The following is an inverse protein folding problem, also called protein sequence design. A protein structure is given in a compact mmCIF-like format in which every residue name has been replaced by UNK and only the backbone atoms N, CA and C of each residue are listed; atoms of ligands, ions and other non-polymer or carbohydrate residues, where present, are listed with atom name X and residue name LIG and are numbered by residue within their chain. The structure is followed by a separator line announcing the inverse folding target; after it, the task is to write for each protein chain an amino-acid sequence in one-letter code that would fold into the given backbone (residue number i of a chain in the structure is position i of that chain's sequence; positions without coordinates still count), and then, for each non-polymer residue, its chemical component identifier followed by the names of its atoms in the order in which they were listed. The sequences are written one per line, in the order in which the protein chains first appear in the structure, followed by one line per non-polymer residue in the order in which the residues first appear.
data_IF_021950868529
#
_entry.id   IF_021950868529
#
_cell.length_a   1.000
_cell.length_b   1.000
_cell.length_c   1.000
_cell.angle_alpha   90.00
_cell.angle_beta   90.00
_cell.angle_gamma   90.00
#
_symmetry.space_group_name_H-M   'P 1'
#
loop_
_entity.id
_entity.type
_entity.pdbx_description
1 polymer ?
#
# COMPACT_ATOMS: atom_id res chain seq x y z
N UNK A 1 -59.20 18.03 39.64
CA UNK A 1 -58.52 16.35 39.03
C UNK A 1 -57.49 16.38 37.71
N UNK A 2 -56.30 17.60 37.44
CA UNK A 2 -55.88 17.49 36.16
C UNK A 2 -55.08 16.36 36.14
N UNK A 3 -54.95 15.09 35.37
CA UNK A 3 -53.75 14.84 34.59
C UNK A 3 -53.09 15.31 33.79
N UNK A 4 -51.90 15.57 33.58
CA UNK A 4 -51.50 16.22 32.84
C UNK A 4 -50.55 14.93 32.00
N UNK A 5 -51.39 15.31 30.47
CA UNK A 5 -50.09 13.96 29.30
C UNK A 5 -48.84 14.37 28.92
N UNK A 6 -47.90 13.56 29.12
CA UNK A 6 -47.14 14.12 28.54
C UNK A 6 -46.33 13.10 27.50
N UNK A 7 -46.51 13.69 26.11
CA UNK A 7 -45.75 13.41 24.99
C UNK A 7 -44.79 12.83 24.81
N UNK A 8 -44.35 11.73 25.00
CA UNK A 8 -42.83 12.04 24.27
C UNK A 8 -42.48 11.33 22.89
N UNK A 9 -42.42 12.55 22.13
CA UNK A 9 -41.60 12.14 21.30
C UNK A 9 -40.48 11.69 20.72
N UNK A 10 -39.98 10.31 19.84
CA UNK A 10 -38.98 9.92 19.67
C UNK A 10 -37.92 11.19 18.77
N UNK A 11 -36.86 11.16 19.95
CA UNK A 11 -35.62 12.09 18.50
C UNK A 11 -35.14 11.06 17.84
N UNK A 12 -35.65 10.62 16.72
CA UNK A 12 -35.03 10.18 15.24
C UNK A 12 -33.74 11.01 15.45
N UNK A 13 -32.23 10.55 15.98
CA UNK A 13 -30.98 11.15 15.12
C UNK A 13 -30.84 10.55 14.16
N UNK A 14 -31.31 11.36 13.23
CA UNK A 14 -30.62 11.28 11.63
C UNK A 14 -29.09 11.48 11.49
N UNK A 15 -28.33 11.02 12.22
CA UNK A 15 -26.50 10.53 11.27
C UNK A 15 -26.60 10.85 10.17
N UNK A 16 -26.14 12.34 9.75
CA UNK A 16 -25.40 12.07 8.09
C UNK A 16 -24.93 10.81 7.97
N UNK A 17 -25.25 9.79 7.33
CA UNK A 17 -24.18 9.03 5.89
C UNK A 17 -23.56 9.66 6.11
N UNK A 18 -22.81 10.35 6.39
CA UNK A 18 -21.09 10.49 5.66
C UNK A 18 -20.34 9.62 4.74
N UNK A 19 -20.90 10.41 3.14
CA UNK A 19 -19.96 9.14 1.90
C UNK A 19 -19.24 8.56 2.06
N UNK A 20 -18.45 7.91 2.43
CA UNK A 20 -17.07 7.89 2.25
C UNK A 20 -17.12 8.17 0.73
N UNK A 21 -16.21 9.32 0.45
CA UNK A 21 -15.32 9.71 -1.48
C UNK A 21 -14.67 8.82 -1.17
N UNK A 22 -14.63 7.29 -1.91
CA UNK A 22 -13.33 6.94 -2.47
C UNK A 22 -12.13 7.57 -2.95
N UNK A 23 -11.19 8.19 -3.01
CA UNK A 23 -10.09 8.47 -2.88
C UNK A 23 -9.88 7.67 -4.74
N UNK A 24 -10.41 7.35 -6.26
CA UNK A 24 -9.62 6.96 -6.88
C UNK A 24 -8.48 7.68 -7.38
N UNK A 25 -7.38 6.65 -7.41
CA UNK A 25 -6.21 7.18 -8.37
C UNK A 25 -6.61 7.49 -9.86
N UNK A 26 -6.87 8.70 -10.35
CA UNK A 26 -6.11 9.12 -11.82
C UNK A 26 -5.63 8.37 -12.24
N UNK A 27 -6.46 7.73 -13.39
CA UNK A 27 -5.70 6.61 -14.57
C UNK A 27 -4.50 7.23 -15.34
N UNK A 28 -4.31 8.10 -16.05
CA UNK A 28 -3.45 8.76 -16.72
C UNK A 28 -1.93 9.46 -16.03
N UNK A 29 -1.77 9.16 -14.85
CA UNK A 29 -0.71 9.90 -13.89
C UNK A 29 0.39 8.82 -14.36
N UNK A 30 1.67 9.21 -14.08
CA UNK A 30 2.70 8.92 -13.99
C UNK A 30 3.49 7.88 -13.14
N UNK A 31 4.15 6.82 -12.98
CA UNK A 31 4.57 6.49 -12.16
C UNK A 31 5.56 7.07 -11.04
N UNK A 32 6.02 8.54 -11.08
CA UNK A 32 6.38 9.10 -10.73
C UNK A 32 5.62 10.04 -9.90
N UNK A 33 4.71 10.59 -10.37
CA UNK A 33 3.20 11.34 -9.44
C UNK A 33 2.43 10.06 -8.64
N UNK A 34 2.18 9.11 -9.50
CA UNK A 34 2.01 8.27 -8.28
C UNK A 34 2.67 7.61 -6.93
N UNK A 35 4.01 7.83 -7.19
CA UNK A 35 4.95 7.44 -5.90
C UNK A 35 5.06 9.01 -4.95
N UNK A 36 5.17 10.23 -6.02
CA UNK A 36 4.89 11.25 -4.89
C UNK A 36 3.36 11.35 -4.51
N UNK A 37 2.35 10.81 -4.92
CA UNK A 37 1.05 11.21 -4.19
C UNK A 37 1.29 10.01 -3.10
N UNK A 38 1.40 8.53 -3.11
CA UNK A 38 1.39 7.26 -1.92
C UNK A 38 2.44 7.88 -0.98
N UNK A 39 3.70 8.16 -1.89
CA UNK A 39 4.65 8.98 -0.28
C UNK A 39 4.02 9.16 1.15
N UNK A 40 2.80 10.45 0.72
CA UNK A 40 2.15 11.58 1.74
C UNK A 40 1.51 10.10 2.72
N UNK A 41 1.04 9.09 2.34
CA UNK A 41 0.39 8.37 3.59
C UNK A 41 1.50 7.32 4.33
N UNK A 42 2.93 7.19 3.56
CA UNK A 42 3.84 6.30 4.24
C UNK A 42 4.29 6.78 5.83
N UNK A 43 5.01 5.28 6.46
CA UNK A 43 5.12 5.63 7.51
C UNK A 43 6.34 6.35 7.30
N UNK A 44 6.84 7.66 8.06
CA UNK A 44 7.94 8.40 8.43
C UNK A 44 8.55 8.60 9.61
N UNK A 45 9.82 9.05 9.38
CA UNK A 45 10.84 8.96 11.05
C UNK A 45 9.53 8.85 11.90
N UNK A 46 9.82 8.12 13.20
CA UNK A 46 9.29 8.00 14.66
C UNK A 46 7.30 8.46 14.47
N UNK A 47 6.95 7.60 13.28
CA UNK A 47 5.26 7.65 13.24
C UNK A 47 4.65 6.85 13.86
N UNK A 48 4.93 5.66 14.33
CA UNK A 48 4.56 4.34 14.42
C UNK A 48 5.30 3.91 15.73
N UNK A 49 4.18 3.27 16.88
CA UNK A 49 4.92 2.51 17.91
C UNK A 49 5.22 0.92 17.44
N UNK A 50 5.91 0.30 18.21
CA UNK A 50 6.45 -1.14 18.29
C UNK A 50 5.23 -1.98 18.37
N UNK A 51 4.09 -1.93 19.24
CA UNK A 51 2.99 -2.44 18.74
C UNK A 51 2.41 -2.18 17.65
N UNK A 52 2.10 -1.36 17.35
CA UNK A 52 1.35 -0.56 16.06
C UNK A 52 1.95 -1.24 14.70
N UNK A 53 3.60 -1.41 14.49
CA UNK A 53 4.24 -2.42 13.27
C UNK A 53 4.38 -3.49 13.93
N UNK A 54 4.45 -4.15 14.93
CA UNK A 54 4.10 -5.61 14.88
C UNK A 54 2.72 -6.31 14.29
N UNK A 55 1.93 -5.53 14.61
CA UNK A 55 0.42 -5.53 14.20
C UNK A 55 0.14 -5.60 12.68
N UNK A 56 1.28 -4.58 12.40
CA UNK A 56 1.27 -4.59 10.52
C UNK A 56 2.03 -5.29 9.99
N UNK A 57 2.47 -6.09 10.46
CA UNK A 57 3.42 -7.11 9.41
C UNK A 57 2.40 -8.20 9.03
N UNK A 58 2.81 -8.71 7.77
CA UNK A 58 1.95 -9.42 6.79
C UNK A 58 1.57 -11.12 7.53
N UNK A 59 0.94 -11.29 7.64
CA UNK A 59 0.60 -12.78 8.08
C UNK A 59 0.97 -13.92 7.27
N UNK A 60 1.50 -15.22 7.53
CA UNK A 60 1.87 -16.54 6.77
C UNK A 60 0.64 -16.44 5.56
N UNK A 61 -0.82 -16.26 5.44
CA UNK A 61 -1.38 -16.26 5.04
C UNK A 61 -1.72 -15.51 3.82
N UNK A 62 -1.49 -13.69 4.19
CA UNK A 62 -1.68 -12.69 3.55
C UNK A 62 -0.03 -12.84 2.88
N UNK A 63 0.77 -13.09 3.25
CA UNK A 63 2.40 -13.22 2.21
C UNK A 63 2.19 -14.53 1.05
N UNK A 64 1.35 -15.76 1.42
CA UNK A 64 1.43 -16.66 0.36
C UNK A 64 0.16 -16.11 -0.83
N UNK A 65 -1.10 -15.35 -0.05
CA UNK A 65 -2.11 -15.07 -1.11
C UNK A 65 -1.35 -13.52 -2.11
N UNK A 66 -0.08 -12.68 -1.49
CA UNK A 66 0.10 -11.80 -2.18
C UNK A 66 1.19 -12.35 -3.24
N UNK A 67 2.05 -13.39 -2.81
CA UNK A 67 3.02 -13.92 -3.83
C UNK A 67 2.17 -14.64 -4.83
N UNK A 68 0.99 -15.19 -4.90
CA UNK A 68 0.07 -15.88 -5.68
C UNK A 68 -0.85 -14.27 -6.62
N UNK A 69 -1.11 -13.31 -6.04
CA UNK A 69 -1.17 -12.22 -6.94
C UNK A 69 -0.44 -11.79 -7.64
N UNK A 70 0.97 -10.99 -7.46
CA UNK A 70 1.79 -10.76 -8.22
C UNK A 70 2.35 -11.65 -9.31
N UNK A 71 2.33 -13.58 -9.12
CA UNK A 71 2.56 -13.76 -9.85
C UNK A 71 1.48 -13.72 -10.89
N UNK A 72 0.30 -14.34 -10.60
CA UNK A 72 -1.02 -14.20 -11.16
C UNK A 72 -0.86 -12.36 -12.30
N UNK A 73 -0.32 -11.51 -11.63
CA UNK A 73 -0.80 -10.00 -12.39
C UNK A 73 0.45 -10.31 -13.39
N UNK A 74 1.88 -10.67 -13.05
CA UNK A 74 3.03 -11.06 -13.90
C UNK A 74 2.94 -11.83 -14.88
N UNK A 75 2.11 -12.99 -14.93
CA UNK A 75 1.80 -13.66 -16.18
C UNK A 75 0.98 -13.14 -17.37
N UNK A 76 0.34 -11.88 -16.76
CA UNK A 76 -0.65 -11.47 -17.59
C UNK A 76 -0.67 -10.49 -18.71
N UNK A 77 -0.57 -10.54 -20.25
CA UNK A 77 0.20 -10.17 -21.42
C UNK A 77 -0.44 -8.34 -21.52
N UNK A 78 -1.48 -8.36 -21.19
CA UNK A 78 -2.37 -7.02 -21.09
C UNK A 78 -3.26 -6.92 -19.22
N UNK A 79 -3.56 -5.88 -19.59
CA UNK A 79 -4.67 -5.53 -18.34
C UNK A 79 -5.79 -4.76 -18.05
N UNK A 80 -6.68 -4.99 -19.43
CA UNK A 80 -7.97 -4.73 -19.97
C UNK A 80 -9.24 -5.30 -18.95
N UNK A 81 -8.76 -6.00 -18.36
CA UNK A 81 -9.49 -6.62 -17.64
C UNK A 81 -9.39 -6.83 -15.79
N UNK A 82 -8.11 -6.19 -15.70
CA UNK A 82 -7.46 -6.31 -14.40
C UNK A 82 -8.55 -5.08 -13.79
N UNK A 83 -8.83 -5.73 -12.56
CA UNK A 83 -9.52 -4.52 -11.43
C UNK A 83 -9.48 -5.05 -9.98
N UNK A 84 -10.27 -4.42 -8.89
CA UNK A 84 -10.38 -4.77 -8.01
C UNK A 84 -11.00 -6.16 -7.46
N UNK A 85 -12.17 -6.49 -8.38
CA UNK A 85 -12.70 -8.21 -8.23
C UNK A 85 -11.80 -9.09 -8.12
N UNK A 86 -10.07 -8.65 -8.81
CA UNK A 86 -8.99 -10.09 -8.49
C UNK A 86 -8.86 -10.15 -7.11
N UNK A 87 -9.06 -9.45 -6.10
CA UNK A 87 -8.81 -9.30 -4.85
C UNK A 87 -9.77 -10.37 -4.19
N UNK A 88 -11.01 -10.38 -4.59
CA UNK A 88 -11.98 -11.96 -4.41
C UNK A 88 -11.39 -13.31 -4.07
N UNK A 89 -10.55 -13.21 -4.68
CA UNK A 89 -9.48 -14.60 -4.66
C UNK A 89 -8.67 -14.58 -3.81
N UNK A 90 -8.26 -13.42 -3.37
CA UNK A 90 -7.36 -13.36 -2.06
C UNK A 90 -7.56 -13.10 -0.85
N UNK A 91 -8.69 -13.72 -0.22
CA UNK A 91 -9.14 -13.38 1.12
C UNK A 91 -8.58 -12.85 1.76
N UNK A 92 -7.55 -12.99 2.35
CA UNK A 92 -6.37 -12.18 3.06
C UNK A 92 -6.20 -11.01 2.93
N UNK A 93 -6.24 -10.45 1.40
CA UNK A 93 -5.52 -9.22 1.03
C UNK A 93 -6.97 -8.55 0.71
N UNK A 94 -8.23 -8.81 0.54
CA UNK A 94 -8.88 -8.03 -0.09
C UNK A 94 -9.35 -6.43 0.63
N UNK A 95 -9.06 -6.63 2.20
CA UNK A 95 -9.64 -5.47 3.33
C UNK A 95 -8.61 -4.74 3.57
N UNK A 96 -7.46 -4.89 2.81
CA UNK A 96 -6.06 -3.96 2.92
C UNK A 96 -5.94 -3.17 1.68
N UNK A 97 -5.96 -4.32 0.94
CA UNK A 97 -5.45 -3.62 -0.60
C UNK A 97 -6.28 -3.33 -1.67
N UNK A 98 -6.02 -2.36 -2.69
CA UNK A 98 -6.18 -2.23 -4.06
C UNK A 98 -5.07 -2.54 -5.58
N UNK A 99 -6.14 -2.69 -6.03
CA UNK A 99 -5.62 -3.08 -7.63
C UNK A 99 -6.05 -1.88 -8.11
N UNK A 100 -5.01 -1.15 -9.07
CA UNK A 100 -5.60 0.55 -10.01
C UNK A 100 -4.41 -0.20 -11.45
N UNK A 101 -5.09 -0.10 -12.75
CA UNK A 101 -4.34 0.00 -13.45
C UNK A 101 -4.53 0.89 -13.88
N UNK A 102 -2.81 2.10 -14.38
CA UNK A 102 -2.34 3.23 -14.96
C UNK A 102 -2.46 2.97 -16.38
N UNK A 103 -2.42 3.91 -16.94
CA UNK A 103 -2.37 4.00 -18.34
C UNK A 103 -2.38 3.11 -18.90
N UNK A 104 -3.51 2.25 -18.62
CA UNK A 104 -3.66 0.72 -19.54
C UNK A 104 -2.51 -0.69 -19.26
N UNK A 105 -1.69 0.00 -19.05
CA UNK A 105 -0.25 -0.78 -18.73
C UNK A 105 0.90 -1.03 -17.68
N UNK A 106 0.27 -0.94 -16.69
CA UNK A 106 0.66 -0.82 -15.58
C UNK A 106 -0.55 -0.77 -14.47
N UNK A 107 -0.13 -2.02 -14.09
CA UNK A 107 -1.00 -2.24 -12.40
C UNK A 107 -0.09 -1.82 -11.39
N UNK A 108 -0.95 -1.78 -10.46
CA UNK A 108 -0.03 -0.94 -8.97
C UNK A 108 -1.18 -1.84 -7.87
N UNK A 109 -0.08 -2.44 -7.08
CA UNK A 109 -0.77 -3.11 -6.13
C UNK A 109 -0.27 -2.19 -4.93
N UNK A 110 -2.02 -1.61 -4.12
CA UNK A 110 -1.11 -0.92 -3.13
C UNK A 110 -2.22 -1.20 -1.94
N UNK A 111 -1.74 -0.57 -0.52
CA UNK A 111 -2.96 -0.45 0.64
C UNK A 111 -4.03 0.29 -0.06
N UNK A 112 -5.05 -0.15 0.17
CA UNK A 112 -6.59 1.07 0.61
C UNK A 112 -5.99 2.21 0.39
N UNK A 113 -6.41 3.46 0.19
CA UNK A 113 -6.34 5.01 0.43
C UNK A 113 -6.92 5.36 1.65
N UNK A 114 -6.40 5.52 2.74
CA UNK A 114 -7.25 6.04 4.03
C UNK A 114 -7.74 6.96 3.47
N UNK A 115 -8.80 7.57 4.43
CA UNK A 115 -9.61 8.80 4.58
C UNK A 115 -9.34 9.79 5.28
N UNK A 116 -8.72 10.70 4.82
CA UNK A 116 -7.88 11.80 5.82
C UNK A 116 -6.41 11.87 5.80
N UNK A 117 -5.77 12.54 7.26
CA UNK A 117 -4.47 12.44 7.38
C UNK A 117 -3.64 11.28 7.74
N UNK A 118 -4.27 10.06 7.64
CA UNK A 118 -4.06 9.23 8.32
C UNK A 118 -2.76 8.81 7.38
N UNK A 119 -2.37 7.55 7.88
CA UNK A 119 -1.08 6.86 7.23
C UNK A 119 -1.70 5.26 6.61
N UNK A 120 -0.83 4.73 5.91
CA UNK A 120 -1.12 3.45 5.38
C UNK A 120 -0.84 2.70 6.91
N UNK A 121 -2.12 1.60 7.47
CA UNK A 121 -1.86 1.39 8.68
C UNK A 121 -1.19 -0.27 8.40
N UNK A 122 -1.10 -0.58 7.34
CA UNK A 122 0.05 -1.98 7.28
C UNK A 122 1.59 -1.50 7.18
N UNK A 123 1.57 -0.61 6.72
CA UNK A 123 3.36 0.14 6.16
C UNK A 123 3.75 -0.95 4.70
N UNK A 124 3.58 -1.46 3.80
CA UNK A 124 3.84 -2.35 2.83
C UNK A 124 4.00 -1.87 1.70
N UNK A 125 3.48 -0.59 1.46
CA UNK A 125 3.95 0.36 0.37
C UNK A 125 3.18 -0.09 -1.15
N UNK A 126 3.91 -0.29 -1.96
CA UNK A 126 3.31 -0.49 -3.31
C UNK A 126 4.23 -1.39 -4.15
N UNK A 127 3.28 -2.33 -5.47
CA UNK A 127 3.95 -2.99 -6.44
C UNK A 127 3.22 -2.32 -7.45
N UNK A 128 4.22 -2.23 -8.53
CA UNK A 128 3.94 -2.01 -9.81
C UNK A 128 4.19 -3.33 -11.01
N UNK A 129 3.93 -3.69 -11.52
CA UNK A 129 3.94 -4.63 -12.61
C UNK A 129 3.71 -3.98 -14.03
N UNK A 130 4.67 -4.05 -14.76
CA UNK A 130 4.16 -3.73 -16.19
C UNK A 130 3.10 -4.74 -16.92
N UNK A 131 2.63 -4.08 -17.97
CA UNK A 131 2.27 -5.59 -18.79
C UNK A 131 3.01 -6.50 -19.14
N UNK A 132 3.19 -7.23 -20.15
CA UNK A 132 4.13 -8.00 -20.78
C UNK A 132 3.90 -7.42 -22.55
N UNK A 133 3.28 -6.87 -22.94
CA UNK A 133 3.06 -6.38 -23.92
C UNK A 133 3.88 -4.75 -24.67
N UNK A 134 3.96 -4.08 -23.12
CA UNK A 134 4.28 -3.18 -22.67
C UNK A 134 6.20 -3.06 -22.61
N UNK A 135 6.16 -3.71 -21.62
CA UNK A 135 7.66 -3.94 -20.51
C UNK A 135 8.58 -4.50 -21.89
N UNK A 136 9.84 -3.65 -22.00
CA UNK A 136 10.65 -3.75 -22.87
C UNK A 136 11.55 -4.34 -22.11
N UNK A 137 11.86 -4.16 -20.95
CA UNK A 137 13.13 -5.21 -20.02
C UNK A 137 12.61 -5.82 -18.90
N UNK A 138 13.22 -6.93 -18.83
CA UNK A 138 12.76 -8.21 -17.28
C UNK A 138 13.57 -7.26 -16.16
N UNK A 139 13.31 -6.07 -15.80
CA UNK A 139 14.08 -5.76 -15.14
C UNK A 139 13.15 -5.57 -13.64
N UNK A 140 13.76 -5.63 -12.60
CA UNK A 140 13.13 -5.80 -11.22
C UNK A 140 13.62 -4.16 -10.66
N UNK A 141 12.88 -3.36 -10.44
CA UNK A 141 13.31 -1.58 -9.32
C UNK A 141 12.71 -2.00 -8.28
N UNK A 142 13.41 -1.91 -7.15
CA UNK A 142 13.33 -1.59 -5.49
C UNK A 142 13.69 -0.91 -5.12
N UNK A 143 13.18 -0.06 -3.84
CA UNK A 143 13.38 0.67 -3.00
C UNK A 143 12.99 0.75 -1.52
N UNK A 144 13.85 0.31 -0.53
CA UNK A 144 13.82 -0.17 0.54
C UNK A 144 13.45 1.02 1.75
N UNK A 145 13.80 2.26 1.46
CA UNK A 145 14.17 2.87 2.22
C UNK A 145 13.77 4.64 1.90
N UNK A 146 12.72 4.69 2.19
CA UNK A 146 11.39 5.47 1.77
C UNK A 146 11.89 7.10 2.99
N UNK A 147 12.39 8.51 2.79
CA UNK A 147 12.86 9.40 3.35
C UNK A 147 14.66 8.94 3.86
N UNK A 148 14.82 8.57 4.00
CA UNK A 148 15.94 7.79 4.93
C UNK A 148 17.27 7.88 3.92
N UNK A 149 17.36 7.65 2.92
CA UNK A 149 18.21 7.53 1.79
C UNK A 149 18.25 8.63 0.74
N UNK A 150 17.66 9.45 0.71
CA UNK A 150 17.33 10.71 0.14
C UNK A 150 16.09 9.99 -0.75
N UNK A 151 15.63 10.97 -2.27
CA UNK A 151 14.74 10.80 -2.92
C UNK A 151 14.68 9.16 -3.69
N UNK A 152 15.16 8.16 -3.27
CA UNK A 152 15.86 6.92 -4.00
C UNK A 152 14.35 6.34 -4.12
N UNK A 153 12.99 6.38 -3.57
CA UNK A 153 11.79 5.78 -4.20
C UNK A 153 11.91 6.61 -5.61
N UNK A 154 11.41 7.94 -5.27
CA UNK A 154 11.45 8.71 -6.77
C UNK A 154 12.14 8.23 -7.61
N UNK A 155 13.28 8.14 -7.55
CA UNK A 155 14.41 7.80 -8.19
C UNK A 155 14.30 6.41 -9.21
N UNK A 156 13.92 5.40 -8.36
CA UNK A 156 13.41 3.95 -8.83
C UNK A 156 11.83 4.36 -10.11
N UNK A 157 10.94 4.78 -9.14
CA UNK A 157 9.75 5.45 -9.76
C UNK A 157 10.34 6.05 -11.29
N UNK A 158 11.23 6.56 -11.68
CA UNK A 158 10.90 7.37 -12.45
C UNK A 158 12.44 6.26 -13.80
N UNK A 159 13.49 5.70 -13.05
CA UNK A 159 13.86 4.63 -13.52
C UNK A 159 12.89 3.79 -14.28
N UNK A 160 12.19 3.05 -13.42
CA UNK A 160 11.32 2.21 -13.96
C UNK A 160 10.36 2.39 -14.95
N UNK A 161 9.64 3.41 -15.14
CA UNK A 161 8.92 4.35 -16.25
C UNK A 161 9.87 4.45 -17.42
N UNK A 162 11.05 5.28 -16.85
CA UNK A 162 12.13 5.41 -18.30
C UNK A 162 12.88 4.31 -19.43
N UNK A 163 12.96 3.17 -18.39
CA UNK A 163 13.52 2.00 -18.99
C UNK A 163 12.46 0.93 -19.60
N UNK A 164 10.50 1.33 -19.26
CA UNK A 164 10.13 0.13 -19.33
C UNK A 164 10.39 -1.34 -18.81
N UNK A 165 10.47 -0.96 -17.51
CA UNK A 165 10.89 -2.26 -16.60
C UNK A 165 9.42 -2.77 -16.61
N UNK A 166 9.86 -3.91 -16.38
CA UNK A 166 9.05 -5.19 -15.81
C UNK A 166 8.32 -4.85 -14.66
N UNK A 167 8.81 -4.90 -13.09
CA UNK A 167 8.51 -4.82 -11.69
C UNK A 167 9.30 -3.58 -11.01
N UNK A 168 8.67 -2.79 -9.98
CA UNK A 168 9.21 -1.76 -9.17
C UNK A 168 7.96 -2.01 -8.06
N UNK A 169 9.03 -2.78 -6.94
CA UNK A 169 8.63 -2.29 -5.71
C UNK A 169 8.72 -1.47 -4.85
N UNK A 170 8.14 -0.61 -3.84
CA UNK A 170 8.24 0.51 -2.93
C UNK A 170 8.41 0.15 -1.97
N UNK A 171 8.96 0.23 -0.78
CA UNK A 171 8.68 0.29 0.66
C UNK A 171 7.55 1.21 1.52
N UNK A 172 6.62 0.37 2.45
CA UNK A 172 6.23 1.67 2.92
C UNK A 172 6.22 2.84 4.01
N UNK A 173 7.01 2.46 4.26
CA UNK A 173 8.14 2.96 6.04
C UNK A 173 9.59 3.41 5.58
N UNK A 174 9.89 4.49 6.32
CA UNK A 174 10.82 4.68 6.69
C UNK A 174 11.74 3.73 7.54
N UNK A 175 13.07 3.61 7.38
CA UNK A 175 13.90 3.15 7.86
C UNK A 175 13.81 3.38 9.52
N UNK A 176 13.01 4.32 10.08
CA UNK A 176 13.43 4.99 11.19
C UNK A 176 11.84 5.44 11.54
N UNK A 177 10.94 4.56 10.94
CA UNK A 177 9.69 4.74 11.10
C UNK A 177 9.18 4.15 12.74
N UNK A 178 9.53 3.19 13.07
CA UNK A 178 9.33 2.98 14.69
C UNK A 178 9.89 3.76 15.93
N UNK A 179 9.03 4.29 16.79
CA UNK A 179 9.83 4.80 18.07
C UNK A 179 10.79 4.20 18.47
N UNK A 180 11.55 4.71 18.94
CA UNK A 180 12.46 4.11 19.23
C UNK A 180 14.00 3.57 18.78
N UNK A 181 14.80 2.81 19.46
CA UNK A 181 15.97 2.27 18.79
C UNK A 181 15.44 0.62 18.72
N UNK A 182 14.94 0.26 18.20
CA UNK A 182 14.36 -1.78 18.18
C UNK A 182 15.33 -1.56 17.15
N UNK A 183 16.18 -2.91 17.51
CA UNK A 183 16.88 -3.45 16.40
C UNK A 183 15.73 -4.19 15.34
N UNK A 184 16.12 -4.83 14.23
CA UNK A 184 16.04 -6.06 13.46
C UNK A 184 16.20 -7.13 14.09
N UNK A 185 15.24 -8.05 14.29
CA UNK A 185 15.21 -9.38 14.56
C UNK A 185 16.32 -10.70 13.69
N UNK A 186 16.78 -9.85 12.65
CA UNK A 186 17.11 -10.72 11.40
C UNK A 186 18.97 -10.37 11.46
N UNK A 187 18.76 -9.00 11.34
CA UNK A 187 20.11 -8.11 11.60
C UNK A 187 19.70 -7.23 12.89
N UNK A 188 20.52 -7.28 14.18
CA UNK A 188 20.41 -6.83 14.84
C UNK A 188 21.20 -4.87 15.40
N UNK A 189 21.87 -4.76 13.79
CA UNK A 189 22.71 -3.63 14.01
C UNK A 189 21.57 -2.68 13.33
N UNK A 190 20.01 -3.52 12.59
CA UNK A 190 19.47 -2.17 12.07
C UNK A 190 18.67 -2.00 12.76
N UNK A 191 17.62 -1.10 12.31
CA UNK A 191 16.38 -0.63 13.35
C UNK A 191 15.17 -2.01 12.39
N UNK A 192 14.34 -1.92 13.20
CA UNK A 192 13.04 -2.62 13.12
C UNK A 192 12.15 -2.62 11.74
N UNK A 193 12.22 -1.46 11.42
CA UNK A 193 11.46 -1.16 10.55
C UNK A 193 12.13 -0.70 8.96
N UNK A 194 13.35 -1.42 9.21
CA UNK A 194 14.08 -1.64 8.22
C UNK A 194 13.95 -2.66 6.81
N UNK A 195 13.14 -2.29 5.95
CA UNK A 195 12.61 -2.83 4.72
C UNK A 195 14.13 -4.01 4.12
N UNK A 196 14.75 -3.29 3.76
CA UNK A 196 16.11 -4.12 3.40
C UNK A 196 16.68 -5.21 4.58
N UNK A 197 16.60 -5.17 5.78
CA UNK A 197 16.74 -5.68 6.80
C UNK A 197 15.81 -6.52 7.64
N UNK A 198 14.54 -6.80 7.12
CA UNK A 198 13.57 -7.19 8.08
C UNK A 198 12.86 -7.98 7.38
N UNK A 199 13.11 -9.47 6.80
CA UNK A 199 12.53 -10.15 5.99
C UNK A 199 10.86 -10.77 6.71
N UNK A 200 10.57 -9.78 7.61
CA UNK A 200 8.86 -10.07 8.07
C UNK A 200 8.53 -9.20 7.21
N UNK A 201 8.80 -8.01 6.63
CA UNK A 201 7.92 -6.96 5.44
C UNK A 201 7.62 -7.62 4.40
N UNK A 202 6.25 -7.18 4.25
CA UNK A 202 5.55 -7.43 2.70
C UNK A 202 6.32 -7.37 1.76
N UNK A 203 7.82 -6.17 1.73
CA UNK A 203 8.57 -5.88 0.53
C UNK A 203 9.23 -7.32 0.24
N UNK A 204 9.18 -8.04 1.14
CA UNK A 204 10.40 -9.29 0.51
C UNK A 204 9.76 -10.25 -0.08
N UNK A 205 7.96 -10.48 -0.35
CA UNK A 205 7.48 -11.20 -0.96
C UNK A 205 7.17 -10.56 -2.43
N UNK A 206 7.93 -9.71 -3.01
CA UNK A 206 7.58 -9.31 -4.21
C UNK A 206 8.74 -9.78 -4.97
#
# INVERSE_FOLDING_TARGET
MMRHFVLQLPISLLLPLISIETHSLRQDISIAELNTYLETFFARQNSTTVEEWEKSLPTPEEREDMRKLLSYVYRLDVFENLNGEVLKNYPHLREYLNITVLQGHYCVIHELIPTGPLLFPRMWGYTVIASKSFARRLLHHSAVHYDSDGPVCAQAAALFENTQSRTLAIAGASRYAVKGNHPSECQQKFQLADAAHNNRTMFHVS
#
